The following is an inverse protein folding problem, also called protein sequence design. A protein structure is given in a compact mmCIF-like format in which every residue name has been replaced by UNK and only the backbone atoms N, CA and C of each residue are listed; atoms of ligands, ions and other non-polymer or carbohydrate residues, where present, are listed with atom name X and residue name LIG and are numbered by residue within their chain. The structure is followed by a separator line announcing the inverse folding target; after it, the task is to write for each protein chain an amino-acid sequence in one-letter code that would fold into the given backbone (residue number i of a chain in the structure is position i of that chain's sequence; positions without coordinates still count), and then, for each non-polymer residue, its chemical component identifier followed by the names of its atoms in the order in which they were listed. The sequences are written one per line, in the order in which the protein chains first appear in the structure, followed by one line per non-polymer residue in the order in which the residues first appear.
data_IF_107007485790
#
_entry.id   IF_107007485790
#
_cell.length_a   1.000
_cell.length_b   1.000
_cell.length_c   1.000
_cell.angle_alpha   90.00
_cell.angle_beta   90.00
_cell.angle_gamma   90.00
#
_symmetry.space_group_name_H-M   'P 1'
#
loop_
_entity.id
_entity.type
_entity.pdbx_description
1 polymer ?
#
# COMPACT_ATOMS: atom_id res chain seq x y z
N UNK A 1 -55.03 -14.21 25.73
CA UNK A 1 -55.41 -12.98 24.87
C UNK A 1 -53.98 -11.80 25.69
N UNK A 2 -52.82 -12.26 24.94
CA UNK A 2 -51.65 -11.85 25.53
C UNK A 2 -50.59 -11.41 24.66
N UNK A 3 -49.85 -10.47 25.24
CA UNK A 3 -48.52 -9.83 24.89
C UNK A 3 -47.96 -8.78 23.62
N UNK A 4 -48.52 -7.72 23.67
CA UNK A 4 -47.50 -6.77 22.78
C UNK A 4 -45.72 -6.94 23.06
N UNK A 5 -45.44 -7.35 21.95
CA UNK A 5 -43.99 -7.37 21.71
C UNK A 5 -43.66 -5.39 21.27
N UNK A 6 -42.84 -5.24 22.00
CA UNK A 6 -42.05 -3.82 21.36
C UNK A 6 -40.88 -4.04 20.48
N UNK A 7 -40.18 -3.43 19.55
CA UNK A 7 -39.10 -2.99 18.40
C UNK A 7 -38.14 -3.33 19.23
N UNK A 8 -37.30 -4.88 18.95
CA UNK A 8 -36.30 -5.17 19.20
C UNK A 8 -35.16 -4.42 18.62
N UNK A 9 -34.62 -3.53 19.07
CA UNK A 9 -33.14 -2.36 18.17
C UNK A 9 -32.23 -3.78 19.09
N UNK A 10 -31.12 -3.83 17.78
CA UNK A 10 -29.97 -4.72 18.25
C UNK A 10 -29.70 -4.39 16.79
N UNK A 11 -28.97 -3.42 16.30
CA UNK A 11 -28.02 -4.00 15.25
C UNK A 11 -26.80 -4.76 15.73
N UNK A 12 -26.89 -6.19 15.61
CA UNK A 12 -25.30 -7.24 15.95
C UNK A 12 -24.23 -6.44 15.58
N UNK A 13 -23.09 -6.21 16.99
CA UNK A 13 -22.03 -6.09 16.52
C UNK A 13 -21.41 -7.07 15.09
N UNK A 14 -21.24 -6.21 14.57
CA UNK A 14 -20.51 -6.14 13.04
C UNK A 14 -19.17 -7.18 13.45
N UNK A 15 -19.42 -8.31 13.33
CA UNK A 15 -17.96 -9.65 13.71
C UNK A 15 -16.98 -9.12 13.13
N UNK A 16 -15.66 -8.18 13.36
CA UNK A 16 -15.05 -8.07 12.87
C UNK A 16 -14.12 -9.36 12.08
N UNK A 17 -14.29 -9.14 10.95
CA UNK A 17 -13.98 -10.05 9.31
C UNK A 17 -12.79 -10.35 9.64
N UNK A 18 -12.64 -11.39 10.40
CA UNK A 18 -11.20 -12.27 10.31
C UNK A 18 -10.64 -12.93 8.87
N UNK A 19 -9.61 -11.89 8.28
CA UNK A 19 -9.20 -12.58 6.54
C UNK A 19 -7.75 -13.68 7.69
N UNK A 20 -8.05 -14.87 7.01
CA UNK A 20 -6.79 -15.43 7.12
C UNK A 20 -5.97 -15.76 5.74
N UNK A 21 -5.31 -15.14 5.31
CA UNK A 21 -4.36 -15.16 4.23
C UNK A 21 -3.15 -16.04 4.06
N UNK A 22 -2.79 -17.14 3.10
CA UNK A 22 -2.31 -17.75 3.04
C UNK A 22 -1.65 -17.97 1.64
N UNK A 23 -0.84 -17.14 1.20
CA UNK A 23 0.15 -17.02 0.16
C UNK A 23 1.41 -16.40 0.01
N UNK A 24 1.85 -17.76 -0.62
CA UNK A 24 3.44 -17.44 -0.96
C UNK A 24 3.63 -17.08 -2.31
N UNK A 25 4.22 -15.91 -2.34
CA UNK A 25 4.69 -15.13 -2.98
C UNK A 25 3.67 -14.02 -4.10
N UNK A 26 2.59 -13.58 -2.98
CA UNK A 26 1.63 -12.58 -3.70
C UNK A 26 2.12 -11.79 -2.51
N UNK A 27 2.09 -10.74 -2.98
CA UNK A 27 1.64 -9.28 -2.19
C UNK A 27 0.12 -8.65 -2.03
N UNK A 28 -0.45 -8.67 -1.01
CA UNK A 28 -1.61 -8.38 -1.16
C UNK A 28 -1.78 -7.12 0.37
N UNK A 29 -2.47 -5.90 -0.14
CA UNK A 29 -2.67 -5.02 0.72
C UNK A 29 -4.18 -4.96 0.64
N UNK A 30 -4.92 -4.62 1.95
CA UNK A 30 -6.25 -4.11 1.68
C UNK A 30 -6.26 -2.70 2.79
N UNK A 31 -6.96 -1.89 2.78
CA UNK A 31 -7.39 -0.89 3.65
C UNK A 31 -8.78 -0.21 3.68
N UNK A 32 -9.48 0.31 4.51
CA UNK A 32 -10.49 0.87 4.67
C UNK A 32 -11.84 0.27 3.93
N UNK A 33 -12.89 0.97 3.66
CA UNK A 33 -14.12 0.94 2.93
C UNK A 33 -13.65 0.01 1.87
N UNK A 34 -13.62 -1.20 1.19
CA UNK A 34 -13.73 -1.98 -0.33
C UNK A 34 -14.91 -2.17 -0.61
N UNK A 35 -16.24 -2.40 0.17
CA UNK A 35 -17.24 -2.92 -0.28
C UNK A 35 -17.71 -2.03 -2.02
N UNK A 36 -17.72 -1.21 -1.70
CA UNK A 36 -18.42 -0.54 -2.89
C UNK A 36 -17.78 -0.91 -4.12
N UNK A 37 -18.72 -0.94 -5.27
CA UNK A 37 -18.71 -1.89 -6.20
C UNK A 37 -18.36 -0.89 -7.72
N UNK A 38 -17.56 -1.16 -8.16
CA UNK A 38 -17.96 -0.13 -9.92
C UNK A 38 -19.12 0.18 -9.89
N UNK A 39 -19.82 1.16 -10.29
CA UNK A 39 -20.83 1.43 -10.99
C UNK A 39 -22.36 2.12 -10.06
N UNK A 40 -21.64 1.28 -8.64
CA UNK A 40 -22.38 1.53 -7.46
C UNK A 40 -23.11 3.08 -7.22
N UNK A 41 -24.10 3.26 -7.54
CA UNK A 41 -24.87 4.46 -7.62
C UNK A 41 -25.34 4.65 -6.60
N UNK A 42 -24.98 5.33 -5.28
CA UNK A 42 -25.90 5.88 -3.87
C UNK A 42 -26.76 6.16 -5.04
N UNK A 43 -28.19 6.22 -4.29
CA UNK A 43 -28.98 6.92 -4.75
C UNK A 43 -28.58 8.12 -3.73
N UNK A 44 -28.85 9.05 -4.54
CA UNK A 44 -28.61 10.35 -4.14
C UNK A 44 -30.18 10.86 -3.27
N UNK A 45 -30.18 9.90 -1.90
CA UNK A 45 -30.81 10.34 -0.78
C UNK A 45 -30.04 11.34 -0.02
N UNK A 46 -30.19 12.47 -0.28
CA UNK A 46 -30.48 13.75 0.29
C UNK A 46 -31.63 14.21 1.08
N UNK A 47 -31.69 14.27 2.25
CA UNK A 47 -32.73 15.48 3.02
C UNK A 47 -31.25 16.42 2.83
N UNK A 48 -31.70 17.55 2.84
CA UNK A 48 -31.47 18.67 2.64
C UNK A 48 -30.37 19.05 4.05
N UNK A 49 -28.83 19.02 3.41
CA UNK A 49 -27.84 19.46 4.80
C UNK A 49 -27.18 17.77 4.78
N UNK A 50 -26.88 17.22 4.15
CA UNK A 50 -26.06 15.67 4.25
C UNK A 50 -24.69 16.05 3.43
N UNK A 51 -23.28 16.15 4.16
CA UNK A 51 -21.87 16.87 3.50
C UNK A 51 -21.33 16.34 2.83
N UNK A 52 -21.15 14.79 2.49
CA UNK A 52 -20.85 13.18 2.30
C UNK A 52 -20.99 13.29 0.35
N UNK A 53 -20.03 13.20 0.21
CA UNK A 53 -19.76 13.46 -1.66
C UNK A 53 -20.10 12.12 -2.03
N UNK A 54 -20.56 11.87 -3.24
CA UNK A 54 -20.40 10.57 -3.84
C UNK A 54 -19.26 9.50 -3.90
N UNK A 55 -19.59 7.95 -3.77
CA UNK A 55 -18.32 6.69 -3.94
C UNK A 55 -17.92 6.99 -5.23
N UNK A 56 -17.14 6.52 -5.91
CA UNK A 56 -16.40 6.90 -6.54
C UNK A 56 -15.05 5.56 -6.58
N UNK A 57 -15.33 4.42 -7.41
CA UNK A 57 -14.73 3.04 -8.08
C UNK A 57 -14.05 3.49 -8.71
N UNK A 58 -12.56 3.17 -9.12
CA UNK A 58 -11.67 2.60 -9.75
C UNK A 58 -10.61 1.30 -10.09
N UNK A 59 -11.14 0.53 -10.66
CA UNK A 59 -10.52 -0.54 -10.89
C UNK A 59 -9.41 -1.17 -12.03
N UNK A 60 -8.44 -2.14 -11.76
CA UNK A 60 -7.56 -2.65 -13.17
C UNK A 60 -7.65 -4.23 -12.76
N UNK A 61 -7.45 -4.72 -13.43
CA UNK A 61 -7.04 -6.13 -13.20
C UNK A 61 -6.04 -6.53 -14.69
N UNK A 62 -5.09 -7.72 -14.50
CA UNK A 62 -4.53 -8.09 -14.92
C UNK A 62 -4.51 -9.86 -14.30
N UNK A 63 -5.20 -11.09 -15.15
CA UNK A 63 -5.32 -11.93 -14.12
C UNK A 63 -3.87 -13.06 -14.45
N UNK A 64 -3.67 -12.48 -16.00
CA UNK A 64 -2.39 -13.10 -16.48
C UNK A 64 -1.10 -12.92 -15.88
N UNK A 65 -1.20 -11.60 -15.21
CA UNK A 65 0.33 -11.23 -14.64
C UNK A 65 -0.03 -11.29 -13.21
N UNK A 66 -1.23 -11.96 -12.56
CA UNK A 66 -1.46 -11.22 -11.20
C UNK A 66 -1.17 -10.61 -10.66
N UNK A 67 -1.84 -9.47 -11.40
CA UNK A 67 -2.36 -8.08 -11.08
C UNK A 67 -3.59 -8.06 -10.83
N UNK A 68 -3.83 -6.85 -9.17
CA UNK A 68 -5.24 -5.80 -9.30
C UNK A 68 -5.46 -4.79 -8.56
N UNK A 69 -6.18 -4.15 -8.64
CA UNK A 69 -6.01 -2.76 -7.89
C UNK A 69 -7.61 -2.49 -7.68
N UNK A 70 -8.24 -2.22 -6.82
CA UNK A 70 -9.19 -1.66 -6.47
C UNK A 70 -8.81 -0.10 -5.59
N UNK A 71 -9.56 1.02 -6.05
CA UNK A 71 -9.44 2.07 -5.22
C UNK A 71 -11.07 2.55 -4.92
N UNK A 72 -11.29 2.99 -3.88
CA UNK A 72 -12.61 3.52 -3.18
C UNK A 72 -12.53 5.37 -3.11
N UNK A 73 -12.91 6.03 -3.55
CA UNK A 73 -12.53 7.67 -3.49
C UNK A 73 -13.86 8.01 -2.78
N UNK A 74 -13.92 9.00 -1.78
CA UNK A 74 -15.13 9.99 -1.95
C UNK A 74 -14.86 11.35 -2.25
N UNK A 75 -15.07 12.02 -3.04
CA UNK A 75 -14.94 13.18 -3.85
C UNK A 75 -13.34 13.76 -3.95
N UNK A 76 -13.04 12.21 -4.47
CA UNK A 76 -11.62 12.53 -4.95
C UNK A 76 -10.49 11.82 -3.93
N UNK A 77 -10.79 11.69 -2.52
CA UNK A 77 -10.41 11.13 -1.19
C UNK A 77 -10.02 9.91 -1.51
N UNK A 78 -9.18 9.39 -1.01
CA UNK A 78 -8.77 8.11 -1.10
C UNK A 78 -9.43 7.35 0.17
N UNK A 79 -10.47 6.20 0.54
CA UNK A 79 -11.32 6.05 1.54
C UNK A 79 -10.87 3.98 1.89
N UNK A 80 -10.85 3.76 0.62
CA UNK A 80 -10.70 2.20 0.96
C UNK A 80 -9.70 1.96 -0.59
N UNK A 81 -8.87 0.53 -0.12
CA UNK A 81 -8.45 0.26 -1.63
C UNK A 81 -8.04 -1.38 -1.21
N UNK A 82 -7.92 -1.82 -2.19
CA UNK A 82 -7.63 -3.38 -2.43
C UNK A 82 -6.30 -3.30 -3.83
N UNK A 83 -5.22 -3.94 -3.17
CA UNK A 83 -3.82 -3.85 -4.52
C UNK A 83 -3.28 -5.59 -4.42
N UNK A 84 -2.85 -6.07 -5.36
CA UNK A 84 -2.61 -7.56 -5.24
C UNK A 84 -0.85 -7.44 -6.50
N UNK A 85 -0.44 -7.67 -6.21
CA UNK A 85 0.88 -8.05 -6.99
C UNK A 85 1.68 -6.86 -7.07
N UNK A 86 1.18 -5.95 -6.76
CA UNK A 86 1.71 -4.55 -7.14
C UNK A 86 2.25 -3.69 -5.98
N UNK A 87 3.70 -3.79 -5.61
CA UNK A 87 4.05 -3.83 -4.60
C UNK A 87 4.28 -2.45 -3.86
N UNK A 88 4.82 -1.60 -5.19
CA UNK A 88 5.48 0.11 -4.88
C UNK A 88 3.99 0.70 -5.23
N UNK A 89 2.90 -0.09 -5.91
CA UNK A 89 1.55 1.04 -5.96
C UNK A 89 0.67 0.60 -5.02
N UNK A 90 0.81 -0.41 -4.12
CA UNK A 90 0.62 -0.92 -3.16
C UNK A 90 1.27 0.60 -1.36
N UNK A 91 2.40 0.71 -1.69
CA UNK A 91 3.04 1.51 -1.36
C UNK A 91 2.60 2.97 -0.99
N UNK A 92 2.35 3.46 -2.28
CA UNK A 92 2.08 4.79 -2.52
C UNK A 92 0.23 4.76 -2.19
N UNK A 93 -0.49 3.88 -2.55
CA UNK A 93 -1.43 3.95 -2.00
C UNK A 93 -2.06 3.91 -0.60
N UNK A 94 -1.14 3.00 0.37
CA UNK A 94 -1.08 3.07 1.73
C UNK A 94 -0.85 4.77 2.28
N UNK A 95 0.40 5.09 1.67
CA UNK A 95 0.53 6.61 1.95
C UNK A 95 -0.30 7.62 1.69
N UNK A 96 -1.06 7.25 0.53
CA UNK A 96 -2.30 8.36 0.03
C UNK A 96 -3.37 8.13 1.18
N UNK A 97 -3.56 7.02 1.45
CA UNK A 97 -4.95 6.03 2.62
C UNK A 97 -4.89 6.71 3.70
N UNK A 98 -3.08 6.75 4.46
CA UNK A 98 -2.92 7.38 5.98
C UNK A 98 -3.23 8.64 6.23
N UNK A 99 -3.12 9.59 4.96
CA UNK A 99 -3.24 11.19 4.78
C UNK A 99 -4.43 11.82 4.37
N UNK A 100 -5.08 10.70 4.48
CA UNK A 100 -6.75 11.26 3.82
C UNK A 100 -6.61 11.69 2.74
N UNK A 101 -5.38 11.42 1.53
CA UNK A 101 -5.21 12.39 0.45
C UNK A 101 -6.08 12.71 -0.85
N UNK A 102 -6.63 13.07 -1.97
CA UNK A 102 -6.98 13.19 -3.28
C UNK A 102 -6.01 12.42 -4.06
N UNK A 103 -6.84 11.40 -4.65
CA UNK A 103 -6.18 10.53 -5.48
C UNK A 103 -5.87 11.42 -7.00
N UNK A 104 -5.00 11.07 -7.78
CA UNK A 104 -4.27 11.94 -9.12
C UNK A 104 -5.63 11.89 -10.00
N UNK A 105 -6.23 12.73 -10.85
CA UNK A 105 -6.90 12.56 -11.93
C UNK A 105 -7.18 11.79 -12.87
N UNK A 106 -5.96 11.33 -13.40
CA UNK A 106 -5.80 9.89 -13.86
C UNK A 106 -5.18 9.24 -12.90
N UNK A 107 -6.05 8.26 -12.62
CA UNK A 107 -5.89 7.06 -11.17
C UNK A 107 -4.99 6.25 -12.31
N UNK A 108 -4.43 5.90 -13.32
CA UNK A 108 -4.09 4.93 -13.98
C UNK A 108 -2.44 5.30 -14.16
N UNK A 109 -1.99 6.25 -13.41
CA UNK A 109 -0.52 6.44 -13.38
C UNK A 109 0.00 5.99 -12.02
N UNK A 110 -0.33 5.90 -11.04
CA UNK A 110 -0.39 5.20 -9.89
C UNK A 110 0.18 3.30 -10.53
N UNK A 111 -0.46 2.76 -11.46
CA UNK A 111 0.29 1.44 -12.30
C UNK A 111 1.10 1.22 -12.57
N UNK A 112 1.90 2.84 -13.13
CA UNK A 112 3.57 2.68 -13.37
C UNK A 112 4.45 2.40 -12.47
N UNK A 113 3.79 2.85 -11.38
CA UNK A 113 4.93 2.20 -10.37
C UNK A 113 5.32 0.70 -10.69
N UNK A 114 4.77 -0.14 -11.14
CA UNK A 114 5.30 -1.69 -11.19
C UNK A 114 5.25 -2.14 -13.12
N UNK A 115 4.93 -0.97 -13.35
CA UNK A 115 5.24 -0.83 -15.18
C UNK A 115 6.96 -1.56 -15.56
N UNK A 116 6.76 -2.07 -17.15
CA UNK A 116 8.40 -2.56 -17.47
C UNK A 116 9.77 -1.79 -17.43
N UNK A 117 9.16 0.08 -16.83
CA UNK A 117 9.94 0.75 -16.98
C UNK A 117 11.28 0.64 -15.58
N UNK A 118 10.66 -0.31 -14.23
CA UNK A 118 11.02 -0.22 -13.18
C UNK A 118 11.31 -1.83 -12.59
N UNK A 119 12.51 -2.12 -14.05
CA UNK A 119 13.42 -3.40 -14.02
C UNK A 119 14.23 -2.99 -12.81
N UNK A 120 14.58 -3.54 -11.74
CA UNK A 120 16.02 -2.59 -10.93
C UNK A 120 17.24 -2.78 -12.08
N UNK A 121 17.60 -2.07 -12.27
CA UNK A 121 18.87 -1.88 -12.99
C UNK A 121 18.85 -1.60 -14.72
N UNK A 122 17.70 -1.36 -14.64
CA UNK A 122 17.18 -0.51 -16.59
C UNK A 122 17.42 0.81 -16.59
N UNK A 123 17.69 1.15 -15.81
CA UNK A 123 18.05 2.88 -16.26
C UNK A 123 18.80 3.45 -15.50
N UNK A 124 19.85 3.05 -14.17
CA UNK A 124 21.16 3.19 -13.87
C UNK A 124 21.05 2.20 -12.68
N UNK A 125 22.69 2.58 -12.44
CA UNK A 125 23.45 1.79 -11.12
C UNK A 125 22.50 1.51 -10.18
N UNK A 126 21.94 0.21 -9.91
CA UNK A 126 20.83 -0.36 -9.01
C UNK A 126 21.36 0.33 -7.28
N UNK A 127 22.96 0.31 -7.45
CA UNK A 127 23.67 0.62 -5.80
C UNK A 127 23.53 2.65 -5.91
N UNK A 128 23.49 2.85 -6.39
CA UNK A 128 23.22 4.79 -6.58
C UNK A 128 23.22 4.85 -5.59
N UNK A 129 23.67 6.29 -4.76
CA UNK A 129 22.87 6.71 -3.51
C UNK A 129 21.80 7.12 -3.53
N UNK A 130 20.89 7.49 -4.58
CA UNK A 130 19.92 7.68 -4.67
C UNK A 130 18.87 7.03 -4.90
N UNK A 131 19.32 5.45 -5.71
CA UNK A 131 18.40 4.56 -6.01
C UNK A 131 17.36 3.90 -4.55
N UNK A 132 16.21 4.16 -5.00
CA UNK A 132 15.21 3.50 -3.86
C UNK A 132 15.70 2.23 -3.11
N UNK A 133 15.56 1.70 -2.16
CA UNK A 133 15.76 0.23 -1.82
C UNK A 133 14.19 0.12 -1.13
N UNK A 134 13.50 1.12 -0.05
CA UNK A 134 12.32 0.81 0.48
C UNK A 134 11.24 2.05 -0.28
N UNK A 135 10.57 1.59 -1.09
CA UNK A 135 9.33 2.02 -1.83
C UNK A 135 8.03 2.79 -0.59
N UNK A 136 8.20 1.37 0.45
CA UNK A 136 6.99 2.31 1.43
C UNK A 136 7.52 3.18 1.96
N UNK A 137 8.90 3.31 2.76
CA UNK A 137 8.88 3.97 3.42
C UNK A 137 10.45 5.42 2.76
N UNK A 138 10.33 5.52 1.42
CA UNK A 138 11.06 6.30 1.15
C UNK A 138 13.03 6.16 1.34
N UNK A 139 13.21 4.77 1.57
CA UNK A 139 14.95 4.96 1.93
C UNK A 139 15.55 4.42 0.43
N UNK A 140 16.34 4.99 0.57
CA UNK A 140 17.73 4.69 -0.45
C UNK A 140 18.60 4.25 0.19
N UNK A 141 19.71 3.52 -1.03
CA UNK A 141 21.05 2.77 -0.51
C UNK A 141 21.81 4.03 -0.26
N UNK A 142 21.98 5.06 -0.16
CA UNK A 142 22.65 5.97 0.27
C UNK A 142 22.29 6.47 2.01
N UNK A 143 21.09 6.17 2.33
CA UNK A 143 20.66 6.25 3.74
C UNK A 143 21.37 5.08 4.50
N UNK A 144 20.79 3.95 3.68
CA UNK A 144 21.06 2.53 4.51
C UNK A 144 22.60 2.69 4.29
N UNK A 145 23.24 3.21 3.58
CA UNK A 145 25.00 3.23 3.93
C UNK A 145 25.48 3.71 4.95
N UNK A 146 24.48 4.87 4.87
CA UNK A 146 25.13 6.31 6.19
C UNK A 146 24.74 5.57 7.28
N UNK A 147 23.52 4.84 7.25
CA UNK A 147 22.97 4.14 8.90
C UNK A 147 24.48 2.95 8.69
N UNK A 148 24.50 2.09 8.22
CA UNK A 148 25.70 0.97 8.10
C UNK A 148 26.80 1.65 9.09
N UNK A 149 27.45 2.95 8.00
CA UNK A 149 28.69 3.70 8.64
C UNK A 149 28.30 4.36 10.41
N UNK A 150 26.85 4.42 10.45
CA UNK A 150 27.03 4.83 11.95
C UNK A 150 26.43 3.16 13.02
N UNK A 151 26.66 2.42 12.38
CA UNK A 151 27.18 1.08 13.22
C UNK A 151 25.95 -0.18 13.03
N UNK A 152 25.18 0.23 11.93
CA UNK A 152 23.67 -0.70 11.89
C UNK A 152 24.59 -1.42 10.69
N UNK A 153 24.67 -2.87 11.47
CA UNK A 153 25.45 -3.78 10.63
C UNK A 153 24.30 -4.78 9.73
N UNK A 154 23.37 -4.97 10.15
CA UNK A 154 21.84 -5.79 10.46
C UNK A 154 20.23 -5.05 9.33
N UNK A 155 20.04 -6.04 9.03
CA UNK A 155 18.98 -5.69 8.28
C UNK A 155 17.66 -4.95 9.28
N UNK A 156 17.91 -5.59 10.25
CA UNK A 156 16.98 -5.88 11.58
C UNK A 156 17.44 -3.56 12.53
N UNK A 157 18.83 -3.88 12.40
CA UNK A 157 19.14 -2.66 13.25
C UNK A 157 19.02 -1.17 11.74
N UNK A 158 19.39 -1.45 10.79
CA UNK A 158 18.84 -0.59 9.38
C UNK A 158 17.12 -0.28 9.35
N UNK A 159 16.53 -1.71 9.30
CA UNK A 159 15.19 -0.97 9.55
C UNK A 159 14.69 -0.35 11.04
N UNK A 160 15.45 -0.47 12.44
CA UNK A 160 15.30 0.48 13.32
C UNK A 160 15.46 2.01 12.95
N UNK A 161 16.84 2.27 12.66
CA UNK A 161 17.30 3.38 12.01
C UNK A 161 16.88 3.86 11.15
N UNK A 162 15.91 3.77 10.25
CA UNK A 162 15.58 3.79 8.78
C UNK A 162 14.22 3.77 8.78
N UNK A 163 13.48 2.85 9.19
CA UNK A 163 12.13 2.14 8.65
C UNK A 163 12.23 1.34 7.83
N UNK A 164 13.30 1.16 7.15
CA UNK A 164 13.21 0.04 5.67
C UNK A 164 13.23 -1.20 6.14
N UNK A 165 12.03 -2.15 5.39
CA UNK A 165 11.57 -3.27 5.37
C UNK A 165 10.72 -3.32 6.70
N UNK A 166 10.19 -2.15 7.68
CA UNK A 166 9.08 -2.20 8.37
C UNK A 166 7.73 -2.13 8.14
N UNK A 167 7.73 -1.58 6.38
CA UNK A 167 5.85 -1.53 5.70
C UNK A 167 5.99 -3.49 4.89
N UNK A 168 5.79 -3.18 3.87
CA UNK A 168 5.52 -4.45 3.49
C UNK A 168 6.59 -5.66 3.14
N UNK A 169 7.99 -5.21 3.62
CA UNK A 169 8.89 -6.06 4.25
C UNK A 169 9.85 -6.66 2.53
N UNK A 170 9.03 -6.54 1.82
CA UNK A 170 9.77 -6.96 0.28
C UNK A 170 11.22 -6.55 -0.17
N UNK A 171 11.82 -5.42 0.46
CA UNK A 171 12.82 -4.89 0.52
C UNK A 171 13.86 -5.52 1.16
N UNK A 172 13.47 -6.20 2.43
CA UNK A 172 14.07 -6.92 3.52
C UNK A 172 16.05 -8.01 2.70
N UNK A 173 15.50 -8.33 1.60
CA UNK A 173 16.70 -9.02 0.85
C UNK A 173 17.31 -8.07 0.31
N UNK A 174 17.28 -6.59 -0.50
CA UNK A 174 17.56 -5.89 -1.33
C UNK A 174 18.42 -4.95 0.14
N UNK A 175 17.82 -4.54 1.53
CA UNK A 175 18.87 -4.31 2.27
C UNK A 175 20.30 -5.19 2.56
N UNK A 176 19.91 -6.25 2.73
CA UNK A 176 21.04 -7.21 2.82
C UNK A 176 21.86 -7.14 2.05
N UNK A 177 21.49 -7.10 0.28
CA UNK A 177 22.55 -7.05 -0.81
C UNK A 177 23.41 -5.92 -0.60
N UNK A 178 22.95 -4.70 0.24
CA UNK A 178 23.29 -3.71 -0.17
C UNK A 178 24.37 -3.24 1.45
N UNK A 179 23.70 -3.89 2.20
CA UNK A 179 25.20 -4.33 3.30
C UNK A 179 25.97 -4.54 3.32
N UNK A 180 26.11 -6.09 2.40
CA UNK A 180 27.13 -7.13 2.03
C UNK A 180 28.51 -6.16 1.35
N UNK A 181 27.59 -4.99 0.51
CA UNK A 181 28.54 -4.09 -0.32
C UNK A 181 29.15 -3.09 0.87
N UNK A 182 28.80 -2.33 1.24
CA UNK A 182 29.05 -1.19 2.02
C UNK A 182 29.56 -1.59 3.11
N UNK A 183 29.36 -3.01 4.20
CA UNK A 183 30.33 -3.48 5.12
C UNK A 183 31.94 -3.94 4.20
N UNK A 184 31.64 -4.59 3.44
CA UNK A 184 33.13 -5.22 2.73
C UNK A 184 33.97 -3.86 2.57
N UNK A 185 35.02 -4.10 3.02
CA UNK A 185 36.13 -3.00 3.37
C UNK A 185 36.55 -3.22 1.55
N UNK A 186 36.81 -2.07 1.42
CA UNK A 186 37.91 -1.75 0.71
C UNK A 186 38.92 -2.64 0.50
N UNK A 187 39.48 -3.80 0.30
CA UNK A 187 40.62 -4.63 -0.16
C UNK A 187 41.91 -4.01 -0.76
N UNK A 188 43.13 -3.63 -0.16
CA UNK A 188 43.49 -2.20 -0.33
C UNK A 188 44.38 -2.92 -1.87
#
# INVERSE_FOLDING_TARGET
GELRAGPTSGLAAQAAAVVMLKAEGVDVVAAGDTAPEPWDSEPAGHTDGCAAAPVSVSQWADPEHGRYVKMVTRGGILTGFVCVGMPRTAAELTLLFERGSELPADRSVLLRFDGPDDVPGAGGDAFAPDATVCWCNGVSVGAIADAAAAGNSTVACIGAATRAGTGCGGCKARIGEVLDRVIVPATP
#
